data_IF_712528363676
#
_entry.id   IF_712528363676
#
_cell.length_a   1.000
_cell.length_b   1.000
_cell.length_c   1.000
_cell.angle_alpha   90.00
_cell.angle_beta   90.00
_cell.angle_gamma   90.00
#
_symmetry.space_group_name_H-M   'P 1'
#
loop_
_entity.id
_entity.type
_entity.pdbx_description
1 polymer ?
#
# COMPACT_ATOMS: atom_id res chain seq x y z
N UNK A 1 -5.75 -16.04 -13.32
CA UNK A 1 -4.32 -16.42 -13.56
C UNK A 1 -4.15 -17.64 -14.98
N UNK A 2 -3.55 -16.35 -15.49
CA UNK A 2 -3.38 -16.72 -17.27
C UNK A 2 -2.23 -18.04 -17.22
N UNK A 3 -2.73 -19.04 -17.98
CA UNK A 3 -1.69 -20.37 -17.74
C UNK A 3 -1.33 -20.47 -19.10
N UNK A 4 -0.45 -19.71 -19.43
CA UNK A 4 0.02 -19.86 -21.34
C UNK A 4 1.05 -21.18 -21.17
N UNK A 5 1.98 -20.72 -20.24
CA UNK A 5 3.03 -21.98 -20.01
C UNK A 5 4.26 -21.39 -20.77
N UNK A 6 4.17 -20.11 -21.11
CA UNK A 6 5.69 -19.53 -21.66
C UNK A 6 5.83 -18.49 -20.96
N UNK A 7 6.93 -17.74 -20.52
CA UNK A 7 7.61 -17.10 -19.98
C UNK A 7 9.27 -16.11 -21.06
N UNK A 8 9.93 -15.71 -20.82
CA UNK A 8 11.16 -14.75 -21.90
C UNK A 8 11.83 -15.75 -22.39
N UNK A 9 12.13 -16.45 -21.25
CA UNK A 9 13.20 -17.55 -21.57
C UNK A 9 12.33 -18.73 -22.25
N UNK A 10 11.30 -18.83 -22.40
CA UNK A 10 11.20 -19.55 -22.93
C UNK A 10 9.77 -20.59 -22.35
N UNK A 11 9.52 -22.20 -22.26
CA UNK A 11 8.51 -22.88 -21.40
C UNK A 11 8.82 -22.97 -20.08
N UNK A 12 7.68 -22.39 -19.11
CA UNK A 12 7.97 -22.41 -18.30
C UNK A 12 8.54 -23.80 -17.38
N UNK A 13 8.33 -24.25 -17.60
CA UNK A 13 9.10 -25.93 -16.68
C UNK A 13 10.68 -25.86 -16.75
N UNK A 14 10.99 -24.51 -17.56
CA UNK A 14 12.89 -24.84 -17.15
C UNK A 14 12.74 -24.26 -15.77
N UNK A 15 11.92 -23.32 -15.30
CA UNK A 15 12.41 -22.88 -14.16
C UNK A 15 10.44 -23.13 -13.02
N UNK A 16 9.82 -23.77 -13.16
CA UNK A 16 8.74 -23.71 -12.76
C UNK A 16 8.28 -25.35 -12.38
N UNK A 17 8.55 -25.92 -11.26
CA UNK A 17 7.88 -27.08 -10.80
C UNK A 17 6.40 -27.25 -10.03
N UNK A 18 6.15 -25.56 -9.48
CA UNK A 18 4.86 -25.54 -8.46
C UNK A 18 3.94 -26.24 -9.23
N UNK A 19 2.54 -27.18 -8.29
CA UNK A 19 1.57 -27.52 -8.47
C UNK A 19 0.61 -26.25 -8.02
N UNK A 20 0.34 -25.61 -8.65
CA UNK A 20 -0.45 -24.39 -8.20
C UNK A 20 -1.81 -24.81 -8.05
N UNK A 21 -2.57 -26.05 -8.47
CA UNK A 21 -3.95 -26.22 -7.97
C UNK A 21 -3.64 -26.34 -5.96
N UNK A 22 -2.55 -27.58 -5.69
CA UNK A 22 -1.85 -28.29 -4.43
C UNK A 22 -2.10 -26.83 -3.75
N UNK A 23 -1.08 -25.94 -4.27
CA UNK A 23 -0.80 -24.37 -3.61
C UNK A 23 -1.67 -23.79 -3.03
N UNK A 24 -3.03 -23.41 -3.78
CA UNK A 24 -3.74 -22.37 -3.68
C UNK A 24 -5.12 -23.52 -2.86
N UNK A 25 -5.14 -24.10 -2.57
CA UNK A 25 -6.25 -25.87 -2.17
C UNK A 25 -5.51 -25.77 -0.64
N UNK A 26 -4.39 -25.39 -0.21
CA UNK A 26 -3.82 -25.79 0.79
C UNK A 26 -4.05 -24.33 1.32
N UNK A 27 -3.94 -23.10 0.98
CA UNK A 27 -4.18 -21.56 1.27
C UNK A 27 -5.38 -21.51 1.83
N UNK A 28 -6.87 -22.85 1.22
CA UNK A 28 -8.11 -22.92 1.49
C UNK A 28 -9.11 -22.11 0.37
N UNK A 29 -8.49 -22.04 -0.78
CA UNK A 29 -9.33 -21.44 -1.72
C UNK A 29 -9.96 -22.20 -2.65
N UNK A 30 -10.48 -22.10 -3.33
CA UNK A 30 -11.29 -23.11 -4.71
C UNK A 30 -10.33 -22.57 -5.71
N UNK A 31 -10.27 -23.70 -6.41
CA UNK A 31 -8.97 -23.68 -7.60
C UNK A 31 -9.90 -24.34 -9.21
N UNK A 32 -10.13 -23.53 -9.92
CA UNK A 32 -10.86 -24.09 -11.01
C UNK A 32 -9.74 -23.68 -12.32
N UNK A 33 -10.17 -24.79 -12.99
CA UNK A 33 -8.95 -24.79 -14.16
C UNK A 33 -9.92 -24.76 -15.55
N UNK A 34 -9.44 -23.71 -16.93
CA UNK A 34 -10.88 -24.07 -17.45
C UNK A 34 -9.76 -23.67 -18.97
N UNK A 35 -10.03 -23.74 -19.83
CA UNK A 35 -9.85 -23.62 -21.27
C UNK A 35 -10.36 -21.91 -21.81
N UNK A 36 -9.25 -21.02 -21.29
CA UNK A 36 -9.28 -19.83 -21.27
C UNK A 36 -9.52 -18.93 -22.69
N UNK A 37 -9.74 -19.61 -24.31
CA UNK A 37 -10.22 -19.72 -25.14
C UNK A 37 -12.11 -19.94 -25.47
N UNK A 38 -12.24 -20.29 -24.29
CA UNK A 38 -13.91 -21.20 -24.53
C UNK A 38 -14.59 -20.46 -23.35
N UNK A 39 -15.71 -19.45 -24.41
CA UNK A 39 -16.36 -18.43 -23.71
C UNK A 39 -17.59 -19.04 -23.25
N UNK A 40 -17.85 -20.27 -23.22
CA UNK A 40 -18.58 -21.05 -21.82
C UNK A 40 -18.22 -21.11 -20.72
N UNK A 41 -16.72 -22.00 -20.57
CA UNK A 41 -16.08 -22.20 -19.63
C UNK A 41 -15.83 -20.82 -18.80
N UNK A 42 -15.48 -19.94 -19.70
CA UNK A 42 -15.22 -19.15 -19.21
C UNK A 42 -16.10 -18.08 -17.70
N UNK A 43 -17.61 -18.43 -18.74
CA UNK A 43 -18.65 -17.61 -17.99
C UNK A 43 -19.06 -18.75 -16.55
N UNK A 44 -19.46 -19.97 -17.06
CA UNK A 44 -19.54 -20.92 -15.59
C UNK A 44 -18.58 -20.74 -14.58
N UNK A 45 -17.39 -20.64 -14.88
CA UNK A 45 -15.92 -19.99 -13.65
C UNK A 45 -16.60 -19.12 -13.01
N UNK A 46 -16.47 -18.16 -14.00
CA UNK A 46 -17.04 -16.65 -13.20
C UNK A 46 -18.00 -16.82 -12.14
N UNK A 47 -19.49 -17.47 -12.64
CA UNK A 47 -20.67 -18.15 -12.13
C UNK A 47 -20.35 -18.75 -11.04
N UNK A 48 -19.52 -19.46 -11.13
CA UNK A 48 -19.48 -20.62 -9.66
C UNK A 48 -18.50 -19.62 -8.41
N UNK A 49 -17.38 -19.04 -9.18
CA UNK A 49 -16.89 -18.43 -8.29
C UNK A 49 -17.23 -16.98 -7.36
N UNK A 50 -17.81 -16.46 -8.20
CA UNK A 50 -19.39 -15.42 -7.35
C UNK A 50 -20.73 -16.05 -6.59
N UNK A 51 -20.57 -17.38 -6.13
CA UNK A 51 -21.45 -17.69 -5.29
C UNK A 51 -20.35 -18.53 -4.10
N UNK A 52 -19.43 -18.40 -4.47
CA UNK A 52 -18.22 -19.10 -3.51
C UNK A 52 -18.46 -18.39 -2.22
N UNK A 53 -17.91 -19.28 -1.11
CA UNK A 53 -17.61 -17.96 0.28
C UNK A 53 -16.54 -18.16 0.32
N UNK A 54 -15.31 -18.94 -0.22
CA UNK A 54 -14.07 -18.73 -0.42
C UNK A 54 -13.36 -18.03 -1.59
N UNK A 55 -12.33 -17.52 -0.93
CA UNK A 55 -11.71 -17.08 -2.08
C UNK A 55 -11.42 -18.32 -3.40
N UNK A 56 -11.18 -17.70 -4.53
CA UNK A 56 -11.00 -18.33 -5.68
C UNK A 56 -9.68 -18.31 -6.85
N UNK A 57 -9.23 -18.72 -7.55
CA UNK A 57 -8.31 -18.75 -8.53
C UNK A 57 -8.89 -19.41 -9.68
N UNK A 58 -9.07 -18.59 -10.98
CA UNK A 58 -9.51 -19.60 -12.22
C UNK A 58 -8.29 -19.27 -12.89
N UNK A 59 -7.35 -20.57 -12.97
CA UNK A 59 -6.61 -20.95 -14.17
C UNK A 59 -6.99 -21.06 -15.34
N UNK A 60 -6.84 -20.11 -16.37
CA UNK A 60 -6.81 -20.50 -17.05
C UNK A 60 -6.19 -20.66 -18.32
N UNK A 61 -5.99 -21.80 -18.80
CA UNK A 61 -5.24 -22.26 -19.59
C UNK A 61 -5.65 -21.83 -21.12
N UNK A 62 -4.35 -20.84 -22.05
CA UNK A 62 -4.55 -20.21 -22.62
C UNK A 62 -3.17 -20.39 -23.75
N UNK A 63 -3.21 -19.73 -24.73
CA UNK A 63 -1.79 -19.54 -25.47
C UNK A 63 -1.35 -17.78 -26.20
N UNK A 64 -0.22 -17.87 -25.47
CA UNK A 64 0.42 -16.66 -25.47
C UNK A 64 0.52 -15.98 -27.55
N UNK A 65 0.14 -14.78 -27.72
CA UNK A 65 -0.14 -14.83 -29.24
C UNK A 65 -0.91 -15.33 -30.11
N UNK A 66 -2.37 -15.87 -29.14
CA UNK A 66 -3.49 -15.90 -30.27
C UNK A 66 -4.04 -15.80 -30.97
N UNK A 67 -3.76 -16.66 -32.17
CA UNK A 67 -4.49 -15.44 -33.40
C UNK A 67 -3.22 -15.49 -34.57
N UNK A 68 -1.98 -15.14 -33.68
CA UNK A 68 -0.76 -15.44 -34.65
C UNK A 68 0.09 -16.53 -35.70
N UNK A 69 0.04 -16.37 -36.68
CA UNK A 69 0.42 -17.58 -37.33
C UNK A 69 1.74 -18.41 -37.20
N UNK A 70 2.87 -17.12 -37.24
CA UNK A 70 3.84 -17.62 -36.82
C UNK A 70 4.72 -17.23 -35.59
N UNK A 71 4.18 -16.45 -34.49
CA UNK A 71 4.38 -15.91 -33.46
C UNK A 71 3.31 -16.52 -32.00
N UNK A 72 2.15 -17.20 -32.33
CA UNK A 72 1.40 -18.36 -31.73
C UNK A 72 2.53 -19.50 -30.67
N UNK A 73 2.16 -19.21 -29.38
CA UNK A 73 2.82 -20.18 -28.66
C UNK A 73 4.22 -20.30 -28.18
N UNK A 74 4.85 -19.02 -28.22
CA UNK A 74 6.72 -18.67 -28.57
C UNK A 74 6.82 -17.43 -27.62
N UNK A 75 8.00 -17.51 -27.06
CA UNK A 75 8.14 -16.30 -25.80
C UNK A 75 8.64 -15.26 -26.98
N UNK A 76 8.97 -15.76 -27.75
CA UNK A 76 9.32 -14.11 -28.50
C UNK A 76 7.89 -13.22 -28.69
N UNK A 77 6.51 -13.59 -28.53
CA UNK A 77 5.56 -13.15 -28.19
C UNK A 77 5.27 -12.52 -26.90
N UNK A 78 6.14 -12.57 -25.60
CA UNK A 78 6.32 -11.96 -24.20
C UNK A 78 6.96 -10.86 -24.31
N UNK A 79 6.16 -9.73 -24.10
CA UNK A 79 6.51 -8.15 -24.36
C UNK A 79 7.24 -7.40 -25.45
N UNK A 80 7.10 -8.30 -26.57
CA UNK A 80 7.54 -7.48 -27.62
C UNK A 80 5.91 -7.15 -28.04
N UNK A 81 6.32 -6.30 -29.39
CA UNK A 81 5.12 -6.33 -30.29
C UNK A 81 5.35 -7.40 -31.46
N UNK A 82 4.14 -7.23 -32.08
CA UNK A 82 3.57 -8.89 -33.13
C UNK A 82 4.71 -8.32 -34.65
N UNK A 83 4.92 -6.91 -34.53
CA UNK A 83 5.29 -5.94 -36.04
C UNK A 83 3.88 -6.41 -36.91
N UNK A 84 3.99 -5.43 -37.79
CA UNK A 84 3.20 -4.89 -38.77
C UNK A 84 2.45 -6.40 -39.56
N UNK A 85 3.87 -6.68 -39.95
CA UNK A 85 3.74 -8.29 -40.66
C UNK A 85 2.67 -9.09 -40.47
N UNK A 86 2.94 -9.13 -39.25
CA UNK A 86 2.36 -10.76 -38.26
C UNK A 86 0.85 -9.87 -37.92
N UNK A 87 0.69 -8.57 -37.64
CA UNK A 87 -0.12 -7.87 -36.75
C UNK A 87 -1.45 -8.18 -38.49
N UNK A 88 -1.22 -7.81 -39.91
CA UNK A 88 -1.88 -8.55 -40.74
C UNK A 88 -2.25 -9.65 -41.38
N UNK A 89 -1.35 -10.47 -40.50
CA UNK A 89 -1.83 -11.91 -40.67
C UNK A 89 -2.66 -12.55 -39.41
N UNK A 90 -2.65 -11.84 -38.06
CA UNK A 90 -3.78 -12.13 -37.09
C UNK A 90 -5.00 -11.78 -37.46
N UNK A 91 -4.84 -10.53 -37.65
CA UNK A 91 -6.33 -9.83 -38.28
C UNK A 91 -7.15 -10.44 -39.47
N UNK A 92 -5.71 -11.22 -40.63
CA UNK A 92 -6.70 -12.00 -41.49
C UNK A 92 -6.98 -13.09 -40.75
N UNK A 93 -6.31 -14.22 -39.91
CA UNK A 93 -6.78 -14.76 -39.13
C UNK A 93 -8.45 -15.19 -38.20
N UNK A 94 -7.86 -13.64 -37.79
CA UNK A 94 -8.96 -13.59 -36.93
C UNK A 94 -10.20 -12.87 -37.48
N UNK A 95 -10.61 -12.74 -38.99
CA UNK A 95 -11.61 -12.44 -39.51
C UNK A 95 -11.79 -10.54 -39.04
N UNK A 96 -11.09 -9.93 -38.84
CA UNK A 96 -10.89 -8.18 -38.23
C UNK A 96 -10.84 -7.41 -39.35
N UNK A 97 -11.68 -7.03 -40.50
CA UNK A 97 -11.89 -6.55 -41.30
C UNK A 97 -11.36 -4.44 -40.60
N UNK A 98 -11.61 -4.62 -39.90
CA UNK A 98 -11.65 -2.86 -39.28
C UNK A 98 -10.28 -2.23 -39.63
N UNK A 99 -10.07 -0.77 -40.13
CA UNK A 99 -8.98 -0.22 -39.63
C UNK A 99 -8.14 -0.11 -38.18
N UNK A 100 -6.97 0.29 -37.97
CA UNK A 100 -6.28 0.41 -36.93
C UNK A 100 -6.97 1.48 -35.85
N UNK A 101 -7.47 1.21 -34.89
CA UNK A 101 -8.32 2.47 -33.32
C UNK A 101 -9.55 2.39 -33.79
N UNK A 102 -10.67 1.86 -35.10
CA UNK A 102 -11.58 1.55 -35.29
C UNK A 102 -12.40 0.59 -34.71
N UNK A 103 -13.14 0.89 -33.74
CA UNK A 103 -14.21 0.20 -33.29
C UNK A 103 -15.51 -0.35 -33.49
N UNK A 104 -15.92 -1.10 -34.63
CA UNK A 104 -17.38 -1.23 -34.73
C UNK A 104 -18.53 -1.22 -33.64
N UNK A 105 -19.93 -0.19 -34.57
CA UNK A 105 -21.11 0.70 -33.88
C UNK A 105 -21.32 -0.03 -32.71
N UNK A 106 -21.10 -1.22 -33.40
CA UNK A 106 -22.45 -2.54 -32.71
C UNK A 106 -21.67 -2.92 -31.43
N UNK A 107 -20.03 -3.29 -31.59
CA UNK A 107 -19.58 -3.83 -30.51
C UNK A 107 -19.63 -2.29 -29.51
N UNK A 108 -18.82 -0.94 -29.83
CA UNK A 108 -19.50 -0.14 -28.83
C UNK A 108 -20.71 0.03 -28.37
N UNK A 109 -21.50 -0.09 -29.50
CA UNK A 109 -23.03 -0.39 -28.43
C UNK A 109 -23.11 -1.40 -27.43
N UNK A 110 -22.92 -2.64 -27.85
CA UNK A 110 -22.82 -3.40 -26.85
C UNK A 110 -22.50 -3.65 -25.56
N UNK A 111 -20.65 -2.44 -25.46
CA UNK A 111 -20.33 -2.57 -24.49
C UNK A 111 -20.86 -1.15 -23.45
N UNK A 112 -21.18 0.19 -24.68
CA UNK A 112 -21.69 1.26 -23.46
C UNK A 112 -22.86 0.43 -22.69
N UNK A 113 -24.10 -0.60 -23.24
CA UNK A 113 -25.37 -0.98 -22.58
C UNK A 113 -24.71 -1.63 -21.52
N UNK A 114 -23.57 -2.53 -21.68
CA UNK A 114 -23.20 -3.33 -19.97
C UNK A 114 -22.45 -2.08 -19.07
N UNK A 115 -21.95 -1.25 -19.76
CA UNK A 115 -21.66 -0.03 -18.62
C UNK A 115 -22.56 0.60 -17.73
N UNK A 116 -24.01 0.64 -18.50
CA UNK A 116 -24.91 1.67 -17.96
C UNK A 116 -25.82 0.91 -16.99
N UNK A 117 -25.20 -0.38 -16.56
CA UNK A 117 -25.61 -1.22 -15.22
C UNK A 117 -25.30 -0.52 -14.27
N UNK A 118 -23.76 0.04 -14.08
CA UNK A 118 -23.34 0.94 -13.33
C UNK A 118 -23.57 2.50 -12.92
N UNK A 119 -24.41 2.59 -13.61
CA UNK A 119 -25.47 3.74 -13.53
C UNK A 119 -26.39 3.26 -12.41
N UNK A 120 -27.50 2.45 -13.09
CA UNK A 120 -28.59 2.21 -12.02
C UNK A 120 -27.88 1.48 -10.89
N UNK A 121 -26.61 0.62 -10.81
CA UNK A 121 -26.16 0.28 -9.06
C UNK A 121 -25.76 1.36 -8.66
N UNK A 122 -25.43 2.72 -8.90
CA UNK A 122 -24.72 3.62 -8.58
C UNK A 122 -26.09 4.56 -7.77
N UNK A 123 -26.85 4.60 -8.88
CA UNK A 123 -28.21 5.22 -8.65
C UNK A 123 -29.00 4.40 -7.12
N UNK A 124 -29.06 3.46 -7.08
CA UNK A 124 -29.44 2.74 -6.24
C UNK A 124 -28.82 2.44 -4.53
N UNK A 125 -27.17 2.92 -4.77
CA UNK A 125 -26.36 2.68 -3.88
C UNK A 125 -26.45 4.13 -3.19
N UNK A 126 -26.41 5.26 -3.90
CA UNK A 126 -26.85 6.47 -3.45
C UNK A 126 -27.84 6.52 -2.73
N UNK A 127 -29.33 6.31 -3.47
CA UNK A 127 -30.57 6.63 -2.74
C UNK A 127 -30.51 5.42 -1.17
N UNK A 128 -30.09 4.00 -1.33
CA UNK A 128 -29.52 3.68 0.15
C UNK A 128 -28.90 4.05 1.07
N UNK A 129 -28.07 4.80 0.85
CA UNK A 129 -27.04 5.89 1.60
C UNK A 129 -27.70 6.81 2.28
N UNK A 130 -28.55 7.82 1.62
CA UNK A 130 -29.73 8.74 1.64
C UNK A 130 -30.35 8.12 2.81
N UNK A 131 -31.23 6.97 2.62
CA UNK A 131 -31.79 6.46 3.07
C UNK A 131 -31.41 5.89 4.97
N UNK A 132 -30.45 5.24 4.92
CA UNK A 132 -29.19 5.19 6.34
C UNK A 132 -28.79 6.36 7.32
N UNK A 133 -28.82 5.56 8.14
CA UNK A 133 -28.27 6.76 9.78
C UNK A 133 -27.64 7.47 9.10
N UNK A 134 -28.17 8.48 9.91
CA UNK A 134 -27.42 10.34 9.61
C UNK A 134 -25.72 10.22 9.92
N UNK A 135 -25.37 9.41 10.97
CA UNK A 135 -24.27 9.18 11.72
C UNK A 135 -23.49 8.66 10.35
N UNK A 136 -23.87 7.60 10.19
CA UNK A 136 -23.08 6.48 8.79
C UNK A 136 -23.07 6.90 8.04
N UNK A 137 -23.71 8.37 7.38
CA UNK A 137 -23.23 9.13 6.24
C UNK A 137 -22.53 10.02 6.74
N UNK A 138 -22.63 10.94 7.64
CA UNK A 138 -21.72 11.60 8.15
C UNK A 138 -20.45 11.17 8.13
N UNK A 139 -19.72 10.02 8.78
CA UNK A 139 -18.32 9.40 8.83
C UNK A 139 -17.67 9.30 7.55
N UNK A 140 -18.91 8.76 6.64
CA UNK A 140 -18.33 8.39 5.31
C UNK A 140 -18.12 9.35 4.50
N UNK A 141 -18.86 10.71 4.75
CA UNK A 141 -18.50 11.89 3.96
C UNK A 141 -17.47 12.34 4.73
N UNK A 142 -16.92 12.58 6.09
CA UNK A 142 -16.12 13.28 6.44
C UNK A 142 -14.88 12.54 6.22
N UNK A 143 -14.69 11.08 6.25
CA UNK A 143 -13.72 10.30 5.88
C UNK A 143 -13.30 10.53 4.48
N UNK A 144 -14.30 11.09 2.69
CA UNK A 144 -14.12 11.13 1.90
C UNK A 144 -13.27 12.62 1.46
N UNK A 145 -13.90 13.53 2.67
CA UNK A 145 -13.59 14.62 2.30
C UNK A 145 -12.59 15.24 3.05
N UNK A 146 -11.95 14.16 4.06
CA UNK A 146 -10.46 14.53 5.24
C UNK A 146 -10.75 15.01 5.69
N UNK A 147 -12.12 15.51 6.59
CA UNK A 147 -12.28 16.69 7.41
C UNK A 147 -11.62 16.71 8.41
N UNK A 148 -11.41 15.12 8.94
CA UNK A 148 -10.78 14.70 10.36
C UNK A 148 -9.65 15.56 10.05
N UNK A 149 -8.94 15.76 9.09
CA UNK A 149 -7.76 16.45 9.43
C UNK A 149 -7.38 17.80 9.17
N UNK A 150 -8.76 18.18 9.11
CA UNK A 150 -8.43 20.32 9.49
C UNK A 150 -8.17 19.90 10.96
N UNK A 151 -8.93 19.28 12.01
CA UNK A 151 -8.13 19.30 13.31
C UNK A 151 -6.66 18.56 13.78
N UNK A 152 -6.15 18.29 12.44
CA UNK A 152 -4.75 17.70 13.06
C UNK A 152 -3.31 18.96 13.56
N UNK A 153 -3.71 19.79 12.95
CA UNK A 153 -2.55 20.96 13.33
C UNK A 153 -2.76 21.65 15.09
N UNK A 154 -4.52 21.69 15.44
CA UNK A 154 -4.64 22.11 16.35
C UNK A 154 -3.91 21.08 17.24
N UNK A 155 -4.48 19.38 16.85
CA UNK A 155 -4.14 18.27 17.92
C UNK A 155 -2.74 18.16 18.00
N UNK A 156 -1.96 18.21 16.74
CA UNK A 156 -0.23 18.39 17.11
C UNK A 156 0.46 19.67 17.65
N UNK A 157 -0.25 20.86 17.97
CA UNK A 157 0.18 21.77 18.61
C UNK A 157 0.17 21.89 19.76
N UNK A 158 -1.33 21.16 20.49
CA UNK A 158 -1.29 20.78 21.99
C UNK A 158 -0.01 19.97 22.68
N UNK A 159 -0.31 18.57 21.79
CA UNK A 159 0.93 17.98 22.51
C UNK A 159 2.30 18.74 22.12
N UNK A 160 2.54 19.32 20.96
CA UNK A 160 4.04 19.99 20.98
C UNK A 160 4.22 20.58 22.62
N UNK A 161 2.96 22.28 22.64
CA UNK A 161 3.06 22.28 23.53
C UNK A 161 3.32 21.92 24.98
N UNK A 162 2.65 20.39 25.25
CA UNK A 162 2.76 19.67 26.53
C UNK A 162 4.34 19.16 26.64
N UNK A 163 4.56 18.79 25.30
CA UNK A 163 5.96 18.32 26.14
C UNK A 163 7.49 19.45 25.72
N UNK A 164 7.28 20.33 25.39
CA UNK A 164 8.31 21.25 25.44
C UNK A 164 7.72 21.88 27.01
N UNK A 165 6.72 21.98 27.65
CA UNK A 165 6.85 21.61 28.83
C UNK A 165 7.82 20.67 29.73
N UNK A 166 7.14 19.70 29.41
CA UNK A 166 7.82 18.18 30.04
C UNK A 166 9.27 17.84 29.65
N UNK A 167 9.93 18.20 28.61
CA UNK A 167 11.37 17.74 27.72
C UNK A 167 11.24 16.94 28.28
N UNK A 168 10.82 15.64 27.93
CA UNK A 168 11.38 14.48 27.88
C UNK A 168 12.26 14.02 27.60
N UNK A 169 13.34 12.98 27.85
CA UNK A 169 14.70 11.92 27.24
C UNK A 169 13.75 10.68 26.79
N UNK A 170 13.43 10.68 25.29
CA UNK A 170 12.30 9.33 25.11
C UNK A 170 13.27 8.79 23.70
N UNK A 171 13.35 7.78 23.56
CA UNK A 171 13.51 7.06 21.94
C UNK A 171 12.75 7.61 21.12
N UNK A 172 12.68 7.90 19.62
CA UNK A 172 12.05 8.00 19.33
C UNK A 172 10.78 7.57 18.31
N UNK A 173 11.17 5.81 18.60
CA UNK A 173 9.87 5.03 18.46
C UNK A 173 8.92 5.28 19.69
N UNK A 174 9.71 5.39 20.64
CA UNK A 174 8.47 6.29 22.04
C UNK A 174 7.50 7.59 21.59
N UNK A 175 8.00 8.16 21.23
CA UNK A 175 7.61 9.33 20.50
C UNK A 175 6.59 9.20 19.45
N UNK A 176 6.79 8.19 18.53
CA UNK A 176 5.67 8.36 17.50
C UNK A 176 4.89 7.23 18.43
N UNK A 177 4.86 6.43 18.97
CA UNK A 177 3.50 5.63 19.74
C UNK A 177 2.72 6.36 20.22
N UNK A 178 3.13 7.81 20.97
CA UNK A 178 2.63 8.71 21.37
C UNK A 178 1.82 9.54 20.55
N UNK A 179 2.78 9.75 19.62
CA UNK A 179 1.83 10.48 18.08
C UNK A 179 0.63 9.41 17.63
N UNK A 180 1.21 8.19 17.05
CA UNK A 180 0.21 7.30 16.96
C UNK A 180 -1.43 7.29 18.19
N UNK A 181 -1.08 7.23 19.40
CA UNK A 181 -1.98 7.25 20.74
C UNK A 181 -2.93 8.59 19.97
N UNK A 182 -2.27 9.49 19.82
CA UNK A 182 -3.20 10.91 19.68
C UNK A 182 -3.91 11.32 18.16
N UNK A 183 -3.07 10.46 17.06
CA UNK A 183 -4.07 10.59 15.83
C UNK A 183 -5.07 9.68 15.92
N UNK A 184 -5.07 8.59 16.32
CA UNK A 184 -6.02 7.53 16.49
C UNK A 184 -7.00 7.66 16.41
N UNK A 185 -7.09 8.32 18.02
CA UNK A 185 -8.39 9.47 18.23
C UNK A 185 -8.97 10.14 17.67
N UNK A 186 -8.60 10.91 16.58
CA UNK A 186 -8.89 11.61 15.74
C UNK A 186 -9.20 10.94 14.21
N UNK A 187 -7.98 10.40 13.91
CA UNK A 187 -8.76 9.88 12.50
C UNK A 187 -9.22 8.49 12.45
N UNK A 188 -10.29 8.00 12.41
CA UNK A 188 -10.80 6.53 12.70
C UNK A 188 -10.39 5.92 11.68
N UNK A 189 -9.70 6.43 10.78
CA UNK A 189 -9.66 5.45 9.39
C UNK A 189 -7.80 5.24 9.52
N UNK A 190 -7.79 5.58 10.47
CA UNK A 190 -6.44 4.76 10.84
C UNK A 190 -6.02 3.28 10.58
N UNK A 191 -5.58 2.30 9.98
CA UNK A 191 -5.33 1.37 10.24
C UNK A 191 -3.49 0.78 10.14
N UNK A 192 -2.99 0.44 11.81
CA UNK A 192 -1.91 -0.06 11.78
C UNK A 192 -1.42 -1.25 11.73
N UNK A 193 -0.18 -1.92 11.73
CA UNK A 193 0.21 -2.84 11.67
C UNK A 193 1.54 -3.23 11.79
N UNK A 194 2.36 -4.11 12.28
CA UNK A 194 3.78 -4.93 12.26
C UNK A 194 3.58 -6.15 12.12
N UNK A 195 5.10 -6.08 11.09
CA UNK A 195 5.56 -7.42 10.94
C UNK A 195 6.30 -8.25 11.83
N UNK A 196 5.59 -8.47 12.58
CA UNK A 196 5.77 -9.37 14.27
C UNK A 196 6.66 -8.69 15.20
N UNK A 197 6.80 -7.40 15.42
CA UNK A 197 7.73 -6.47 16.27
C UNK A 197 6.88 -5.68 17.14
N UNK A 198 5.52 -5.66 17.15
CA UNK A 198 4.67 -4.71 17.46
C UNK A 198 5.40 -3.95 18.96
N UNK A 199 5.97 -4.98 19.52
CA UNK A 199 6.55 -3.97 21.46
C UNK A 199 7.29 -3.33 20.82
N UNK A 200 8.27 -4.48 19.81
CA UNK A 200 10.13 -3.10 19.86
C UNK A 200 9.89 -2.20 18.95
N UNK A 201 8.28 -2.02 17.99
CA UNK A 201 8.06 -1.13 17.44
C UNK A 201 7.59 0.33 17.90
N UNK A 202 6.74 0.02 18.95
CA UNK A 202 5.70 0.51 19.84
C UNK A 202 4.57 0.99 18.70
N UNK A 203 4.25 0.01 18.26
CA UNK A 203 3.36 0.58 16.63
C UNK A 203 1.89 0.32 17.60
N UNK A 204 1.97 -0.44 17.94
CA UNK A 204 0.31 -0.96 18.92
C UNK A 204 0.26 0.20 20.41
N UNK A 205 -0.83 0.59 20.28
CA UNK A 205 -1.03 1.85 21.23
C UNK A 205 -2.32 0.86 22.16
N UNK A 206 -3.07 1.58 23.66
CA UNK A 206 -3.93 1.30 24.34
C UNK A 206 -5.43 1.56 23.27
N UNK A 207 -5.64 2.42 22.51
CA UNK A 207 -6.76 2.15 21.16
C UNK A 207 -6.20 1.67 20.44
N UNK A 208 -5.34 0.51 20.31
CA UNK A 208 -5.38 -0.46 18.71
C UNK A 208 -6.40 -1.99 19.29
N UNK A 209 -7.41 -1.87 18.61
CA UNK A 209 -7.54 -3.27 18.35
C UNK A 209 -7.55 -4.14 17.03
N UNK A 210 -7.44 -5.39 17.84
CA UNK A 210 -6.95 -6.23 16.71
C UNK A 210 -7.79 -7.06 15.68
N UNK A 211 -7.78 -6.84 14.45
CA UNK A 211 -8.19 -7.57 13.55
C UNK A 211 -7.94 -8.91 13.26
N UNK A 212 -9.11 -9.68 13.28
CA UNK A 212 -8.59 -10.81 13.32
C UNK A 212 -9.72 -11.89 12.73
N UNK A 213 -9.52 -13.20 12.29
CA UNK A 213 -10.65 -13.88 11.57
C UNK A 213 -12.15 -14.12 11.85
N UNK A 214 -12.17 -13.69 12.97
CA UNK A 214 -13.97 -13.75 13.90
C UNK A 214 -14.15 -12.62 14.57
N UNK A 215 -13.49 -11.49 14.42
CA UNK A 215 -13.90 -9.97 14.55
C UNK A 215 -12.73 -9.08 13.73
N UNK A 216 -13.56 -8.32 12.84
CA UNK A 216 -13.11 -7.23 11.62
C UNK A 216 -13.13 -5.87 12.24
N UNK A 217 -13.21 -6.01 13.28
CA UNK A 217 -13.85 -4.09 13.85
C UNK A 217 -12.71 -4.16 14.32
N UNK A 218 -11.66 -3.44 14.07
CA UNK A 218 -10.66 -2.74 14.45
C UNK A 218 -9.68 -2.39 13.37
N UNK A 219 -8.52 -1.75 14.02
CA UNK A 219 -7.73 -0.78 13.68
C UNK A 219 -6.14 -1.18 13.44
N UNK A 220 -6.25 -2.58 13.85
CA UNK A 220 -4.52 -3.08 14.11
C UNK A 220 -4.46 -4.79 13.39
N UNK A 221 -3.48 -4.66 12.72
CA UNK A 221 -2.89 -6.12 12.01
C UNK A 221 -1.74 -6.73 12.45
N UNK A 222 -1.47 -7.62 12.53
CA UNK A 222 -0.17 -8.71 12.95
C UNK A 222 -0.14 -9.26 11.54
N UNK A 223 0.90 -8.37 10.91
CA UNK A 223 1.21 -9.42 9.50
C UNK A 223 2.08 -10.24 9.91
N UNK A 224 2.34 -10.81 10.94
CA UNK A 224 3.76 -11.75 10.98
C UNK A 224 4.71 -11.23 10.21
N UNK A 225 6.20 -12.34 10.19
CA UNK A 225 7.18 -11.99 9.43
C UNK A 225 6.81 -12.11 8.27
N UNK A 226 7.08 -10.65 8.06
CA UNK A 226 6.35 -10.97 6.04
C UNK A 226 6.75 -9.03 5.84
N UNK A 227 7.74 -8.77 5.83
CA UNK A 227 7.66 -7.42 5.81
C UNK A 227 7.22 -6.94 4.45
N UNK A 228 7.42 -7.37 3.11
CA UNK A 228 6.89 -7.29 2.14
C UNK A 228 5.65 -7.32 1.55
N UNK A 229 4.87 -8.74 2.30
CA UNK A 229 3.46 -8.60 2.66
C UNK A 229 2.47 -7.54 3.42
N UNK A 230 3.11 -6.93 4.37
CA UNK A 230 2.72 -5.94 5.17
C UNK A 230 2.60 -4.54 4.04
N UNK A 231 4.02 -4.28 3.35
CA UNK A 231 3.86 -3.02 3.33
C UNK A 231 3.07 -2.96 1.19
N UNK A 232 2.69 -4.50 0.83
CA UNK A 232 1.79 -4.45 0.04
C UNK A 232 0.31 -4.29 0.20
N UNK A 233 0.47 -4.86 1.39
CA UNK A 233 -0.97 -4.73 1.87
C UNK A 233 -1.41 -3.42 2.24
N UNK A 234 -0.68 -2.33 2.48
CA UNK A 234 -0.91 -1.38 2.62
C UNK A 234 -1.05 -0.60 1.24
N UNK A 235 -0.32 -0.79 0.48
CA UNK A 235 -0.33 -0.32 -0.44
C UNK A 235 -2.10 -0.57 -0.88
N UNK A 236 -2.33 -1.80 -1.06
CA UNK A 236 -3.70 -2.36 -1.51
C UNK A 236 -4.51 -1.03 -0.49
N UNK A 237 -4.39 -1.54 1.06
CA UNK A 237 -5.41 -0.29 1.82
C UNK A 237 -5.71 1.14 1.44
N UNK A 238 -4.43 1.73 0.88
CA UNK A 238 -4.32 3.15 0.70
C UNK A 238 -5.30 3.16 -1.06
N UNK A 239 -4.82 1.96 -1.51
CA UNK A 239 -5.62 1.95 -3.55
C UNK A 239 -6.89 1.73 -3.11
N UNK A 240 -7.47 1.25 -2.06
CA UNK A 240 -8.99 0.94 -1.69
C UNK A 240 -10.22 1.83 -1.55
N UNK A 241 -8.84 3.28 -0.90
CA UNK A 241 -9.60 4.38 -0.22
C UNK A 241 -10.06 5.00 1.04
N UNK A 242 -10.03 5.31 1.61
CA UNK A 242 -10.97 5.63 2.91
C UNK A 242 -10.18 5.44 4.24
N UNK A 243 -8.80 4.75 3.81
CA UNK A 243 -7.93 3.94 4.70
C UNK A 243 -6.65 4.76 4.77
N UNK A 244 -6.30 5.40 5.75
CA UNK A 244 -4.61 5.29 6.06
C UNK A 244 -3.74 4.63 6.59
N UNK A 245 -2.82 3.95 6.18
CA UNK A 245 -1.92 2.55 6.56
C UNK A 245 -1.30 3.10 7.14
N UNK A 246 -0.38 2.38 8.36
CA UNK A 246 1.07 2.68 8.67
C UNK A 246 1.23 1.28 9.06
N UNK A 247 2.37 0.70 9.10
CA UNK A 247 2.80 -0.56 9.28
C UNK A 247 4.50 -0.50 9.15
N UNK A 248 4.79 -0.89 11.05
CA UNK A 248 6.49 -1.19 11.52
C UNK A 248 7.28 -2.08 11.51
N UNK A 249 8.28 -1.83 11.51
CA UNK A 249 9.51 -3.26 11.05
C UNK A 249 10.55 -2.40 11.42
N UNK A 250 11.93 -3.31 11.82
CA UNK A 250 13.27 -2.30 12.02
C UNK A 250 13.85 -1.58 10.42
N UNK A 251 14.46 -0.78 10.92
CA UNK A 251 14.73 0.06 9.41
C UNK A 251 15.77 -1.02 8.52
N UNK A 252 16.39 -1.56 8.86
CA UNK A 252 17.20 -2.55 8.58
C UNK A 252 16.36 -3.76 7.15
N UNK A 253 15.26 -4.19 7.78
CA UNK A 253 14.44 -4.59 7.33
C UNK A 253 13.52 -4.16 6.09
N UNK A 254 13.95 -2.65 6.18
CA UNK A 254 13.06 -2.00 4.91
C UNK A 254 13.65 -2.56 3.54
N UNK A 255 15.08 -3.46 3.78
CA UNK A 255 15.54 -4.21 2.43
C UNK A 255 14.31 -5.29 1.92
N UNK A 256 13.61 -6.04 2.59
CA UNK A 256 12.81 -7.05 2.66
C UNK A 256 11.43 -6.53 2.02
N UNK A 257 10.99 -4.98 1.71
CA UNK A 257 9.58 -4.76 1.80
C UNK A 257 9.95 -3.33 0.40
N UNK A 258 11.39 -3.01 0.55
CA UNK A 258 11.76 -2.00 -0.08
C UNK A 258 10.60 -1.88 -1.72
N UNK A 259 10.73 -3.16 -2.67
CA UNK A 259 9.95 -3.23 -3.51
C UNK A 259 8.90 -2.27 -3.65
N UNK A 260 8.09 -2.92 -2.72
CA UNK A 260 6.82 -2.10 -2.43
C UNK A 260 6.61 -1.14 -1.89
N UNK A 261 7.80 -0.20 -1.32
CA UNK A 261 7.63 1.03 -0.68
C UNK A 261 8.23 1.81 -2.58
N UNK A 262 8.75 1.15 -3.34
CA UNK A 262 8.90 1.89 -4.53
C UNK A 262 7.62 2.25 -5.18
N UNK A 263 7.17 0.56 -5.12
CA UNK A 263 5.37 0.70 -5.44
C UNK A 263 4.68 2.05 -5.16
N UNK A 264 4.30 2.39 -3.67
CA UNK A 264 3.66 3.16 -3.06
C UNK A 264 4.28 4.70 -3.83
N UNK A 265 5.29 5.11 -3.93
CA UNK A 265 6.04 6.13 -4.19
C UNK A 265 5.62 6.01 -5.75
N UNK A 266 5.73 5.40 -6.59
CA UNK A 266 5.46 5.53 -8.01
C UNK A 266 4.00 5.35 -8.53
N UNK A 267 3.02 4.61 -7.50
CA UNK A 267 1.45 5.18 -7.61
C UNK A 267 0.99 6.53 -7.35
N UNK A 268 2.01 6.85 -6.33
CA UNK A 268 1.43 8.50 -5.47
C UNK A 268 0.64 8.13 -4.27
N UNK A 269 0.82 6.93 -4.01
CA UNK A 269 -0.18 7.16 -2.27
C UNK A 269 -0.28 7.39 -1.27
N UNK A 270 -1.05 7.60 -0.28
CA UNK A 270 -0.46 7.86 1.34
C UNK A 270 -0.35 6.79 1.95
N UNK A 271 0.48 5.94 2.51
CA UNK A 271 1.24 5.00 2.98
C UNK A 271 2.03 5.44 4.13
N UNK A 272 2.39 5.06 5.75
CA UNK A 272 3.48 5.54 6.53
C UNK A 272 3.83 4.15 6.88
N UNK A 273 5.15 4.23 6.28
CA UNK A 273 6.36 3.25 7.19
C UNK A 273 7.25 3.62 8.21
N UNK A 274 6.78 2.67 9.29
CA UNK A 274 7.53 3.01 10.56
C UNK A 274 8.59 2.13 10.99
N UNK A 275 9.96 2.84 10.64
CA UNK A 275 11.29 1.81 10.78
C UNK A 275 11.60 2.20 11.93
N UNK A 276 11.77 1.51 12.91
CA UNK A 276 12.44 2.17 14.48
C UNK A 276 13.87 0.68 14.51
N UNK A 277 15.01 1.15 15.39
CA UNK A 277 16.15 0.85 15.14
C UNK A 277 17.06 1.31 13.93
N UNK A 278 16.89 2.67 14.28
CA UNK A 278 17.56 3.44 12.92
C UNK A 278 19.13 3.74 12.89
N UNK A 279 19.90 2.72 13.70
CA UNK A 279 21.16 2.92 13.72
C UNK A 279 22.28 2.07 14.61
N UNK A 280 23.76 1.96 14.59
CA UNK A 280 24.12 1.45 15.25
C UNK A 280 24.02 1.70 16.99
N UNK A 281 23.30 2.61 17.36
CA UNK A 281 23.38 2.57 18.39
C UNK A 281 22.09 2.13 19.38
N UNK A 282 21.20 0.74 18.17
CA UNK A 282 20.10 0.02 18.26
C UNK A 282 21.06 -0.69 19.94
N UNK A 283 22.42 -1.20 19.79
CA UNK A 283 23.09 -1.86 20.19
C UNK A 283 23.22 -3.11 20.46
N UNK A 284 22.73 -4.44 21.64
CA UNK A 284 23.12 -5.74 21.32
C UNK A 284 22.71 -6.87 20.11
N UNK A 285 21.79 -6.02 19.27
CA UNK A 285 21.54 -6.96 18.50
C UNK A 285 22.00 -7.48 17.14
N UNK A 286 23.14 -6.50 16.96
CA UNK A 286 24.26 -7.29 16.44
C UNK A 286 24.37 -6.88 14.63
N UNK A 287 25.30 -6.70 14.25
CA UNK A 287 25.56 -6.29 12.29
C UNK A 287 24.73 -6.72 11.27
N UNK A 288 23.95 -7.75 12.16
CA UNK A 288 22.51 -7.96 10.68
C UNK A 288 20.90 -7.49 11.52
N UNK A 289 21.14 -6.57 12.10
CA UNK A 289 20.26 -5.33 12.88
C UNK A 289 20.65 -4.08 12.55
N UNK A 290 22.11 -3.81 12.43
CA UNK A 290 22.38 -2.62 12.81
C UNK A 290 22.33 -1.98 11.07
N UNK A 291 21.36 -0.83 11.09
CA UNK A 291 21.29 -0.31 9.37
C UNK A 291 22.30 0.88 9.14
N UNK A 292 23.01 0.50 8.22
CA UNK A 292 23.87 1.53 7.14
C UNK A 292 23.69 2.48 5.96
N UNK A 293 23.17 1.74 4.99
CA UNK A 293 22.91 2.36 3.81
C UNK A 293 21.31 2.37 3.84
N UNK A 294 20.45 1.98 4.32
CA UNK A 294 18.82 1.66 4.35
C UNK A 294 18.44 3.20 4.04
N UNK A 295 19.18 4.28 5.27
CA UNK A 295 18.44 5.89 4.54
C UNK A 295 19.21 6.40 3.46
N UNK A 296 19.98 6.05 3.21
CA UNK A 296 20.42 6.76 1.36
C UNK A 296 19.38 5.89 0.12
N UNK A 297 19.30 4.82 0.43
CA UNK A 297 18.28 4.11 -0.40
C UNK A 297 16.78 4.25 -0.28
N UNK A 298 16.67 4.43 0.68
CA UNK A 298 15.16 5.52 0.97
C UNK A 298 15.01 6.28 0.11
N UNK A 299 16.04 7.74 0.44
CA UNK A 299 16.18 8.52 0.03
C UNK A 299 16.31 8.94 -1.43
N UNK A 300 16.77 7.70 -2.00
CA UNK A 300 16.97 7.54 -3.54
C UNK A 300 15.77 7.51 -4.24
N UNK A 301 14.68 7.02 -3.40
CA UNK A 301 13.24 6.78 -4.46
C UNK A 301 12.99 8.31 -4.61
N UNK A 302 12.30 8.32 -5.98
CA UNK A 302 11.47 9.48 -6.08
C UNK A 302 10.71 9.64 -5.48
N UNK A 303 9.93 10.39 -5.04
CA UNK A 303 8.21 11.12 -3.91
C UNK A 303 8.35 9.69 -2.76
N UNK A 304 9.46 9.78 -2.11
CA UNK A 304 9.46 9.36 -0.99
C UNK A 304 9.68 10.63 0.30
N UNK A 305 8.69 10.67 1.01
CA UNK A 305 9.49 11.14 2.10
C UNK A 305 10.25 10.79 2.98
N UNK A 306 11.50 10.48 3.42
CA UNK A 306 12.47 10.20 4.76
C UNK A 306 12.49 11.14 5.61
N UNK A 307 11.98 10.73 6.96
CA UNK A 307 11.93 11.70 8.00
C UNK A 307 12.83 10.77 9.45
N UNK A 308 14.17 11.57 9.77
CA UNK A 308 14.50 11.04 10.99
C UNK A 308 14.57 12.03 12.21
N UNK A 309 13.88 11.68 12.59
CA UNK A 309 13.11 12.76 13.82
C UNK A 309 14.56 13.09 15.13
N UNK A 310 14.29 14.18 15.79
CA UNK A 310 15.44 14.03 16.81
C UNK A 310 15.12 13.64 18.49
N UNK A 311 13.79 14.18 18.17
CA UNK A 311 12.94 13.99 19.40
C UNK A 311 11.31 14.26 19.31
N UNK A 312 10.28 14.04 20.31
CA UNK A 312 9.19 14.09 20.06
C UNK A 312 8.35 15.02 19.72
N UNK A 313 8.98 16.45 19.27
CA UNK A 313 8.29 17.44 18.86
C UNK A 313 8.41 17.25 17.37
N UNK A 314 10.00 16.71 16.80
CA UNK A 314 9.91 16.32 15.19
C UNK A 314 9.22 15.58 15.07
N UNK A 315 8.82 14.25 15.77
CA UNK A 315 8.18 13.49 15.41
C UNK A 315 6.91 13.65 15.30
N UNK A 316 6.07 13.80 16.24
CA UNK A 316 4.70 14.76 16.22
C UNK A 316 5.13 15.39 14.71
N UNK A 317 5.71 16.67 14.24
CA UNK A 317 5.81 16.81 13.15
C UNK A 317 6.13 16.47 11.73
N UNK A 318 7.01 15.25 12.18
CA UNK A 318 6.70 14.07 10.76
C UNK A 318 5.63 13.44 10.53
N UNK A 319 4.68 13.02 11.87
CA UNK A 319 3.70 12.66 11.58
C UNK A 319 2.61 13.25 10.87
N UNK A 320 2.21 14.79 11.45
CA UNK A 320 2.08 15.47 10.91
C UNK A 320 2.00 15.94 9.49
N UNK A 321 3.54 15.98 9.12
CA UNK A 321 3.64 16.00 7.38
C UNK A 321 2.95 14.67 6.54
N UNK A 322 3.74 13.36 7.21
CA UNK A 322 3.25 12.29 6.53
C UNK A 322 1.56 11.93 6.26
N UNK A 323 1.02 12.53 7.46
CA UNK A 323 -0.89 12.36 7.49
C UNK A 323 -1.62 13.29 6.36
N UNK A 324 -0.63 14.15 6.33
CA UNK A 324 -1.50 15.81 5.05
C UNK A 324 -0.84 15.41 3.65
N UNK A 325 0.48 14.79 4.06
CA UNK A 325 0.89 14.03 2.50
C UNK A 325 -0.52 13.29 1.62
N UNK A 326 -1.12 13.62 0.44
CA UNK A 326 -1.90 13.26 -0.55
C UNK A 326 -1.56 12.09 -1.61
N UNK A 327 -0.57 12.61 -2.22
CA UNK A 327 0.12 11.58 -3.01
C UNK A 327 1.52 11.14 -2.81
N UNK A 328 2.17 11.21 -1.55
CA UNK A 328 3.03 10.68 -1.42
C UNK A 328 3.40 9.96 -0.14
N UNK A 329 4.02 8.61 -0.32
CA UNK A 329 3.76 7.88 1.11
C UNK A 329 5.55 8.46 1.89
N UNK A 330 5.50 8.05 3.33
CA UNK A 330 6.33 8.30 4.14
C UNK A 330 6.96 7.53 4.88
N UNK A 331 8.13 7.75 4.99
CA UNK A 331 9.00 6.49 5.70
C UNK A 331 9.88 7.44 7.08
N UNK A 332 9.47 6.80 7.93
CA UNK A 332 9.72 7.24 9.28
C UNK A 332 10.89 6.79 9.89
N UNK A 333 12.21 7.10 10.86
CA UNK A 333 13.18 6.49 10.47
C UNK A 333 13.40 6.49 12.32
N UNK A 334 13.07 5.42 13.22
CA UNK A 334 13.39 6.03 14.55
C UNK A 334 14.22 5.20 15.39
N UNK A 335 14.99 6.21 16.35
CA UNK A 335 15.62 5.79 17.67
C UNK A 335 15.21 4.30 18.74
N UNK A 336 16.24 3.35 18.80
CA UNK A 336 15.92 2.80 20.02
C UNK A 336 16.47 3.25 21.03
N UNK A 337 17.46 3.63 21.01
CA UNK A 337 17.84 4.55 22.21
C UNK A 337 17.45 5.89 22.12
N UNK A 338 17.22 6.41 23.88
CA UNK A 338 16.66 7.29 24.32
C UNK A 338 17.70 8.29 23.89
N UNK A 339 16.59 9.81 23.49
CA UNK A 339 17.24 10.93 22.65
C UNK A 339 16.64 12.12 23.87
N UNK A 340 17.58 13.46 23.87
CA UNK A 340 16.95 14.70 25.17
C UNK A 340 15.86 15.01 23.72
N UNK A 341 15.35 15.86 24.70
CA UNK A 341 14.67 17.07 23.87
C UNK A 341 15.32 18.10 23.49
N UNK A 342 15.33 18.39 22.39
CA UNK A 342 16.77 19.54 21.65
C UNK A 342 15.71 20.75 21.41
N UNK A 343 14.74 21.21 21.38
CA UNK A 343 13.83 22.33 20.69
C UNK A 343 14.34 23.40 21.80
N UNK A 344 14.70 24.33 21.41
CA UNK A 344 15.20 25.51 22.32
C UNK A 344 14.04 26.28 22.83
N UNK A 345 12.83 26.56 21.84
CA UNK A 345 12.24 27.53 21.72
C UNK A 345 10.30 26.65 21.30
N UNK A 346 9.24 26.78 22.06
CA UNK A 346 8.30 26.39 21.48
C UNK A 346 7.58 26.90 20.11
N UNK A 347 7.31 26.30 19.28
CA UNK A 347 6.63 26.93 17.99
C UNK A 347 5.31 26.06 17.35
N UNK A 348 4.53 26.90 17.06
CA UNK A 348 3.11 26.10 15.87
C UNK A 348 3.67 25.74 14.69
N UNK A 349 4.82 26.63 14.21
CA UNK A 349 5.13 26.18 12.83
C UNK A 349 5.54 24.54 12.90
N UNK A 350 5.64 23.47 11.83
CA UNK A 350 6.07 22.19 11.34
C UNK A 350 7.46 23.14 10.72
N UNK A 351 8.71 22.74 11.58
CA UNK A 351 9.80 23.02 11.42
C UNK A 351 10.09 21.54 10.58
N UNK A 352 9.94 20.70 10.45
CA UNK A 352 10.15 19.25 9.87
C UNK A 352 9.95 19.41 8.34
N UNK A 353 8.70 20.31 8.18
CA UNK A 353 8.02 20.13 6.76
C UNK A 353 9.72 20.70 5.86
N UNK A 354 10.08 22.03 6.54
CA UNK A 354 11.17 22.26 5.35
C UNK A 354 12.39 21.78 5.32
N UNK A 355 12.55 20.43 6.09
CA UNK A 355 13.14 19.44 5.41
C UNK A 355 14.94 19.36 6.33
N UNK A 356 15.05 20.42 6.55
CA UNK A 356 16.66 21.10 7.22
C UNK A 356 16.22 22.50 7.80
N UNK A 357 16.61 22.59 9.41
CA UNK A 357 16.36 24.16 9.80
C UNK A 357 17.82 23.93 11.10
N UNK A 358 18.16 25.10 11.30
CA UNK A 358 18.97 25.29 12.70
C UNK A 358 18.23 25.17 13.89
N UNK A 359 18.29 24.44 14.64
CA UNK A 359 18.19 24.27 15.99
C UNK A 359 18.72 24.66 17.07
N UNK A 360 19.99 25.00 16.90
CA UNK A 360 20.85 25.99 17.82
C UNK A 360 21.87 26.47 16.53
N UNK A 361 21.44 27.94 16.75
CA UNK A 361 22.89 28.33 16.41
C UNK A 361 24.06 28.91 16.97
N UNK A 362 25.47 28.76 17.35
CA UNK A 362 26.38 29.35 18.15
C UNK A 362 26.34 30.90 17.23
N UNK A 363 26.59 31.76 18.13
CA UNK A 363 26.83 33.03 17.85
C UNK A 363 28.27 32.99 17.33
N UNK A 364 28.77 33.10 16.26
CA UNK A 364 30.43 33.15 16.01
C UNK A 364 29.84 34.93 15.80
N UNK A 365 30.86 35.32 16.76
CA UNK A 365 31.07 36.76 17.07
C UNK A 365 32.43 36.17 16.38
N UNK A 366 32.81 36.42 15.25
CA UNK A 366 34.21 36.62 14.83
C UNK A 366 34.03 37.32 12.90
#
# INVERSE_FOLDING_TARGET
FDNNKISIDGPTSLSVSDDYKKRFESYGWNFLEINGHNHKQISSAIKKASKSKKPNIISCKTIIGFGSPNKSGKSSSHGSPLGNEEITLVRKKLKWPHASFEIPEDVLKAWRKIGERGRTLEKKWSSNLNKKNSKIKKELESIQKNKNLEKLDSLINTEKEKYFKEKPSKATRECSSIAIEAVTKLLPEIIGGSADLSGSNNTKTKNSKVINSKDFNGNYIHYGIREHGMAAAMNGLALYGGLIPYGGTFLIFSDYCKPSIRLSALMGIKVVYIFSHDSIGLGEDGPTHQPIEQLAGLRAIPNLNVFRPADINETLECWQVALKSKNTPSAIALSRQKLPYINPSHTKENKSEHGAYIVNATSNNN
#
